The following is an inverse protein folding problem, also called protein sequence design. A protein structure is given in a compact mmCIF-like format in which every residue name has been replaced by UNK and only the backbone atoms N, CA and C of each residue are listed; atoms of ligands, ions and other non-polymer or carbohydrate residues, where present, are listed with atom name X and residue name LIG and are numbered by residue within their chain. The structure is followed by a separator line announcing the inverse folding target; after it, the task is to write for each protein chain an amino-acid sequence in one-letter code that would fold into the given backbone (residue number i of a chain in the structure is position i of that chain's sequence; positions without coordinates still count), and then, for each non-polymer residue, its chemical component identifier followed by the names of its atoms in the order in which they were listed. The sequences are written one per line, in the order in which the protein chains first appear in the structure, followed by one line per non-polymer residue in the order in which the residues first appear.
data_IF_731469090763
#
_entry.id   IF_731469090763
#
_cell.length_a   1.000
_cell.length_b   1.000
_cell.length_c   1.000
_cell.angle_alpha   90.00
_cell.angle_beta   90.00
_cell.angle_gamma   90.00
#
_symmetry.space_group_name_H-M   'P 1'
#
loop_
_entity.id
_entity.type
_entity.pdbx_description
1 polymer ?
#
# COMPACT_ATOMS: atom_id res chain seq x y z
N UNK A 1 -1.30 -29.40 -24.99
CA UNK A 1 -2.95 -29.34 -25.97
C UNK A 1 -3.65 -27.74 -25.52
N UNK A 2 -3.48 -27.73 -23.74
CA UNK A 2 -4.29 -26.69 -23.32
C UNK A 2 -3.67 -25.46 -23.55
N UNK A 3 -2.80 -25.11 -24.10
CA UNK A 3 -2.11 -23.53 -24.29
C UNK A 3 -1.69 -23.99 -26.38
N UNK A 4 -2.24 -24.69 -26.46
CA UNK A 4 -2.47 -24.46 -28.16
C UNK A 4 -3.44 -23.63 -28.87
N UNK A 5 -2.86 -22.59 -29.33
CA UNK A 5 -3.59 -21.26 -29.87
C UNK A 5 -4.06 -20.34 -28.43
N UNK A 6 -3.60 -20.04 -27.38
CA UNK A 6 -3.92 -19.52 -26.47
C UNK A 6 -3.20 -18.19 -26.62
N UNK A 7 -3.61 -16.97 -26.48
CA UNK A 7 -3.08 -15.71 -26.50
C UNK A 7 -2.99 -15.09 -25.20
N UNK A 8 -1.67 -15.12 -24.75
CA UNK A 8 -1.74 -14.41 -23.81
C UNK A 8 -1.79 -12.36 -23.58
N UNK A 9 -2.20 -12.14 -25.34
CA UNK A 9 -2.14 -10.36 -25.34
C UNK A 9 -3.52 -10.40 -25.29
N UNK A 10 -4.70 -11.30 -25.75
CA UNK A 10 -6.07 -11.28 -25.52
C UNK A 10 -6.81 -11.34 -24.50
N UNK A 11 -7.48 -10.44 -24.37
CA UNK A 11 -8.86 -10.63 -23.27
C UNK A 11 -9.59 -12.26 -23.65
N UNK A 12 -9.34 -12.93 -22.31
CA UNK A 12 -9.85 -14.71 -22.52
C UNK A 12 -11.29 -14.54 -22.26
N UNK A 13 -12.15 -13.84 -23.04
CA UNK A 13 -13.65 -14.10 -23.16
C UNK A 13 -14.17 -15.06 -22.92
N UNK A 14 -13.72 -15.94 -23.94
CA UNK A 14 -14.56 -17.13 -24.04
C UNK A 14 -15.58 -17.07 -24.32
N UNK A 15 -16.74 -17.33 -23.75
CA UNK A 15 -18.18 -17.49 -23.83
C UNK A 15 -18.90 -15.61 -23.20
N UNK A 16 -18.29 -15.14 -22.92
CA UNK A 16 -18.42 -14.04 -21.72
C UNK A 16 -18.04 -12.93 -22.83
N UNK A 17 -19.32 -11.83 -22.71
CA UNK A 17 -19.14 -10.41 -22.95
C UNK A 17 -18.02 -9.45 -21.99
N UNK A 18 -17.72 -9.32 -20.99
CA UNK A 18 -16.61 -9.07 -20.30
C UNK A 18 -16.18 -10.06 -19.11
N UNK A 19 -15.12 -9.58 -18.86
CA UNK A 19 -14.19 -10.70 -18.13
C UNK A 19 -14.41 -9.60 -16.00
N UNK A 20 -14.99 -10.82 -15.24
CA UNK A 20 -15.19 -10.16 -14.14
C UNK A 20 -13.57 -10.13 -13.14
N UNK A 21 -13.02 -9.33 -12.67
CA UNK A 21 -11.99 -9.55 -12.14
C UNK A 21 -11.99 -9.11 -10.54
N UNK A 22 -11.93 -9.76 -9.72
CA UNK A 22 -11.81 -9.97 -7.98
C UNK A 22 -10.76 -9.48 -7.87
N UNK A 23 -10.40 -8.26 -6.61
CA UNK A 23 -9.63 -7.68 -6.41
C UNK A 23 -9.42 -8.14 -4.92
N UNK A 24 -8.21 -8.52 -4.07
CA UNK A 24 -8.29 -8.21 -2.77
C UNK A 24 -6.49 -7.98 -2.49
N UNK A 25 -6.28 -7.64 -1.26
CA UNK A 25 -5.19 -7.08 -1.13
C UNK A 25 -4.65 -7.40 0.63
N UNK A 26 -3.66 -8.07 0.59
CA UNK A 26 -3.14 -8.35 2.25
C UNK A 26 -2.20 -7.66 2.70
N UNK A 27 -2.48 -6.79 3.83
CA UNK A 27 -1.45 -5.80 4.21
C UNK A 27 -0.72 -6.74 4.85
N UNK A 28 0.79 -6.68 5.16
CA UNK A 28 1.89 -7.74 5.61
C UNK A 28 2.83 -6.54 6.58
N UNK A 29 2.60 -5.53 6.49
CA UNK A 29 3.71 -4.42 7.15
C UNK A 29 3.18 -2.97 6.30
N UNK A 30 3.76 -2.52 7.37
CA UNK A 30 4.32 -0.74 6.51
C UNK A 30 5.42 -0.81 7.26
N UNK A 31 6.70 -0.62 5.93
CA UNK A 31 8.09 -0.96 5.91
C UNK A 31 8.49 0.91 6.13
N UNK A 32 8.05 1.58 5.61
CA UNK A 32 8.21 2.90 6.20
C UNK A 32 7.38 4.15 5.91
N UNK A 33 6.62 4.90 6.51
CA UNK A 33 6.05 5.90 6.80
C UNK A 33 7.00 7.12 6.34
N UNK A 34 6.68 7.92 5.14
CA UNK A 34 7.52 9.13 5.56
C UNK A 34 6.77 10.51 5.18
N UNK A 35 6.68 11.37 6.13
CA UNK A 35 5.98 12.33 6.18
C UNK A 35 6.58 13.84 4.83
N UNK A 36 8.15 13.85 4.98
CA UNK A 36 8.95 15.05 4.17
C UNK A 36 9.13 14.69 2.60
N UNK A 37 8.55 13.51 2.52
CA UNK A 37 8.25 13.02 0.90
C UNK A 37 6.88 12.84 0.71
N UNK A 38 5.76 12.76 1.56
CA UNK A 38 5.03 12.34 1.36
C UNK A 38 3.88 10.84 1.33
N UNK A 39 4.67 10.12 1.56
CA UNK A 39 4.88 8.33 1.01
C UNK A 39 5.10 7.55 2.30
N UNK A 40 4.50 7.00 1.53
CA UNK A 40 3.91 5.38 2.66
C UNK A 40 4.31 4.08 1.83
N UNK A 41 5.11 3.33 2.28
CA UNK A 41 5.58 1.77 1.96
C UNK A 41 4.94 1.05 2.48
N UNK A 42 4.58 0.50 1.56
CA UNK A 42 3.90 -1.10 2.64
C UNK A 42 4.14 -2.40 1.59
N UNK A 43 4.03 -3.58 2.31
CA UNK A 43 4.16 -4.70 1.74
C UNK A 43 3.17 -5.59 1.85
N UNK A 44 2.43 -5.58 0.67
CA UNK A 44 1.24 -6.21 0.35
C UNK A 44 1.50 -7.36 -0.57
N UNK A 45 0.20 -8.31 -0.35
CA UNK A 45 0.19 -9.51 -1.75
C UNK A 45 -0.84 -8.84 -2.27
N UNK A 46 -1.21 -8.62 -3.53
CA UNK A 46 -2.03 -8.13 -4.28
C UNK A 46 -2.54 -9.55 -4.95
N UNK A 47 -3.91 -9.93 -4.62
CA UNK A 47 -4.71 -11.16 -5.20
C UNK A 47 -5.62 -11.17 -6.09
N UNK A 48 -5.56 -11.38 -7.04
CA UNK A 48 -6.44 -11.18 -8.01
C UNK A 48 -7.48 -12.78 -8.45
N UNK A 49 -8.54 -12.76 -9.19
CA UNK A 49 -9.65 -14.12 -9.15
C UNK A 49 -10.26 -13.65 -10.43
N UNK A 50 -10.50 -14.14 -11.34
CA UNK A 50 -10.98 -14.30 -12.76
C UNK A 50 -10.92 -15.55 -13.23
N UNK A 51 -11.75 -15.61 -14.56
CA UNK A 51 -12.50 -16.70 -14.78
C UNK A 51 -11.77 -16.72 -16.52
N UNK A 52 -11.19 -17.66 -16.73
CA UNK A 52 -10.20 -17.68 -18.62
C UNK A 52 -11.44 -19.15 -18.59
N UNK A 53 -12.17 -18.88 -19.66
CA UNK A 53 -12.88 -19.83 -20.46
C UNK A 53 -12.04 -20.74 -21.50
N UNK A 54 -10.79 -20.32 -21.81
CA UNK A 54 -10.02 -20.42 -22.85
C UNK A 54 -9.43 -21.69 -21.70
N UNK A 55 -9.44 -21.73 -20.74
CA UNK A 55 -8.72 -23.00 -19.76
C UNK A 55 -9.38 -23.87 -19.17
N UNK A 56 -10.03 -24.76 -19.39
CA UNK A 56 -11.02 -25.10 -19.17
C UNK A 56 -10.68 -26.58 -19.54
N UNK A 57 -10.40 -27.66 -18.89
CA UNK A 57 -10.15 -29.67 -19.12
C UNK A 57 -11.20 -29.83 -18.39
N UNK A 58 -11.10 -31.55 -18.56
CA UNK A 58 -11.87 -32.06 -17.95
C UNK A 58 -10.98 -32.94 -17.43
N UNK A 59 -10.44 -33.08 -15.96
CA UNK A 59 -9.45 -33.89 -15.64
C UNK A 59 -9.26 -35.39 -15.62
N UNK A 60 -10.48 -35.95 -15.94
CA UNK A 60 -10.07 -37.45 -16.45
C UNK A 60 -9.28 -37.42 -17.38
N UNK A 61 -9.10 -36.56 -18.70
CA UNK A 61 -8.51 -36.79 -19.69
C UNK A 61 -6.88 -36.82 -19.70
N UNK A 62 -7.10 -36.12 -18.25
CA UNK A 62 -5.73 -35.48 -17.93
C UNK A 62 -4.95 -36.20 -16.39
N UNK A 63 -4.98 -37.51 -16.27
CA UNK A 63 -4.86 -38.28 -14.82
C UNK A 63 -5.78 -37.46 -13.57
N UNK A 64 -6.61 -36.80 -13.83
CA UNK A 64 -7.59 -36.27 -12.68
C UNK A 64 -6.81 -35.25 -12.43
N UNK A 65 -5.79 -34.33 -12.86
CA UNK A 65 -5.65 -33.19 -12.70
C UNK A 65 -6.78 -32.12 -12.58
N UNK A 66 -6.47 -31.78 -11.35
CA UNK A 66 -8.09 -30.82 -11.37
C UNK A 66 -7.15 -28.99 -10.94
N UNK A 67 -5.75 -29.00 -11.11
CA UNK A 67 -5.19 -27.94 -10.67
C UNK A 67 -3.67 -27.71 -11.25
N UNK A 68 -3.42 -26.28 -11.91
CA UNK A 68 -1.72 -26.66 -12.20
C UNK A 68 -1.68 -25.05 -11.98
N UNK A 69 0.02 -24.88 -12.00
CA UNK A 69 0.30 -23.63 -11.08
C UNK A 69 1.35 -23.49 -12.62
N UNK A 70 0.75 -22.51 -13.17
CA UNK A 70 1.00 -21.65 -14.91
C UNK A 70 2.11 -20.08 -14.38
N UNK A 71 2.83 -20.20 -15.77
CA UNK A 71 3.71 -18.53 -15.72
C UNK A 71 2.75 -17.39 -15.79
N UNK A 72 2.96 -16.65 -15.46
CA UNK A 72 2.81 -15.25 -15.73
C UNK A 72 3.56 -14.16 -16.23
N UNK A 73 5.14 -15.02 -16.17
CA UNK A 73 5.89 -13.52 -17.08
C UNK A 73 5.79 -13.22 -17.92
N UNK A 74 5.45 -12.18 -18.82
CA UNK A 74 5.02 -12.11 -20.44
C UNK A 74 6.14 -12.62 -21.31
N UNK A 75 6.19 -12.98 -22.35
CA UNK A 75 6.76 -13.56 -23.21
C UNK A 75 7.44 -14.97 -22.50
N UNK A 76 6.88 -15.44 -21.41
CA UNK A 76 7.87 -17.14 -21.10
C UNK A 76 6.88 -18.11 -21.80
N UNK A 77 7.45 -19.43 -22.20
CA UNK A 77 6.41 -20.15 -22.71
C UNK A 77 5.40 -20.62 -21.50
N UNK A 78 4.17 -21.15 -22.26
CA UNK A 78 2.53 -21.02 -21.27
C UNK A 78 2.42 -20.24 -20.62
N UNK A 79 2.80 -18.48 -21.00
CA UNK A 79 2.54 -17.91 -20.01
C UNK A 79 0.84 -17.51 -20.60
N UNK A 80 0.09 -17.23 -19.41
CA UNK A 80 -1.20 -16.34 -19.63
C UNK A 80 -1.72 -15.13 -19.60
N UNK A 81 -2.88 -14.89 -20.06
CA UNK A 81 -3.41 -13.52 -19.68
C UNK A 81 -3.03 -13.51 -18.11
N UNK A 82 -2.63 -11.89 -17.87
CA UNK A 82 -3.14 -11.40 -16.31
C UNK A 82 -3.73 -9.80 -16.59
N UNK A 83 -4.36 -9.42 -15.72
CA UNK A 83 -5.06 -8.32 -15.26
C UNK A 83 -3.89 -7.29 -15.40
N UNK A 84 -3.78 -5.99 -15.94
CA UNK A 84 -2.84 -5.11 -15.69
C UNK A 84 -2.95 -4.13 -15.01
N UNK A 85 -2.96 -4.14 -13.77
CA UNK A 85 -4.20 -3.52 -12.18
C UNK A 85 -2.34 -2.72 -11.64
N UNK A 86 -2.44 -1.80 -11.83
CA UNK A 86 -1.35 -0.62 -11.27
C UNK A 86 -2.04 0.17 -10.23
N UNK A 87 -0.84 0.98 -9.46
CA UNK A 87 -1.10 1.26 -8.50
C UNK A 87 -1.05 2.60 -8.82
N UNK A 88 -2.23 3.53 -9.22
CA UNK A 88 -2.19 5.01 -9.60
C UNK A 88 -1.80 6.21 -9.24
N UNK A 89 -1.57 5.92 -7.46
CA UNK A 89 -1.11 6.83 -7.11
C UNK A 89 0.50 6.85 -6.21
N UNK A 90 1.21 5.85 -7.14
CA UNK A 90 2.33 5.21 -6.79
C UNK A 90 3.28 6.67 -6.51
N UNK A 91 4.72 6.66 -5.97
CA UNK A 91 5.82 7.40 -5.50
C UNK A 91 7.15 6.67 -6.59
N UNK A 92 6.71 5.72 -6.87
CA UNK A 92 7.98 5.07 -7.60
C UNK A 92 7.50 4.39 -9.22
N UNK A 93 7.92 4.00 -9.93
CA UNK A 93 7.99 3.38 -11.61
C UNK A 93 6.97 2.13 -10.98
N UNK A 94 5.66 2.38 -11.47
CA UNK A 94 4.31 1.35 -11.26
C UNK A 94 4.14 0.05 -11.15
N UNK A 95 5.21 -0.68 -12.49
CA UNK A 95 5.57 -1.64 -13.34
C UNK A 95 6.02 -3.07 -12.21
N UNK A 96 7.48 -1.92 -11.50
CA UNK A 96 8.41 -3.15 -10.91
C UNK A 96 7.98 -3.06 -9.47
N UNK A 97 7.20 -2.78 -8.69
CA UNK A 97 6.79 -3.05 -7.56
C UNK A 97 6.61 -4.20 -6.85
N UNK A 98 5.63 -5.38 -7.73
CA UNK A 98 5.46 -6.54 -7.57
C UNK A 98 6.16 -7.59 -8.62
N UNK A 99 6.86 -8.80 -8.15
CA UNK A 99 7.08 -9.85 -8.36
C UNK A 99 5.59 -10.42 -9.10
N UNK A 100 5.96 -11.05 -10.77
CA UNK A 100 5.55 -12.23 -11.08
C UNK A 100 5.79 -13.54 -10.63
N UNK A 101 4.94 -13.90 -10.19
CA UNK A 101 4.42 -15.38 -9.62
C UNK A 101 3.49 -15.67 -10.49
N UNK A 102 4.02 -17.38 -9.98
CA UNK A 102 2.53 -18.22 -10.38
C UNK A 102 1.69 -17.94 -10.15
N UNK A 103 -0.02 -18.36 -11.11
CA UNK A 103 -1.18 -18.59 -11.19
C UNK A 103 -1.80 -19.91 -11.01
N UNK A 104 -2.31 -20.08 -9.66
CA UNK A 104 -3.37 -21.01 -9.96
C UNK A 104 -4.54 -20.99 -10.89
N UNK A 105 -4.07 -22.22 -11.92
CA UNK A 105 -5.66 -22.43 -12.98
C UNK A 105 -6.25 -23.88 -12.29
N UNK A 106 -7.66 -23.94 -12.06
CA UNK A 106 -8.26 -24.73 -12.16
C UNK A 106 -9.08 -25.43 -13.27
N UNK A 107 -9.49 -26.87 -13.35
CA UNK A 107 -9.85 -27.03 -14.33
C UNK A 107 -11.36 -26.62 -15.41
N UNK A 108 -11.75 -26.17 -14.23
CA UNK A 108 -13.21 -25.11 -14.67
C UNK A 108 -12.75 -23.76 -15.01
N UNK A 109 -11.81 -23.36 -15.31
CA UNK A 109 -10.79 -22.50 -15.70
C UNK A 109 -10.74 -20.82 -14.41
N UNK A 110 -10.77 -21.37 -13.06
CA UNK A 110 -10.99 -20.01 -12.44
C UNK A 110 -9.12 -20.48 -11.80
N UNK A 111 -9.25 -18.88 -12.04
CA UNK A 111 -7.45 -18.63 -11.70
C UNK A 111 -7.68 -17.69 -10.34
N UNK A 112 -6.49 -18.07 -9.86
CA UNK A 112 -6.22 -16.97 -8.63
C UNK A 112 -4.63 -16.76 -8.82
N UNK A 113 -4.06 -15.76 -8.70
CA UNK A 113 -3.15 -14.93 -8.77
C UNK A 113 -2.88 -14.00 -7.72
N UNK A 114 -1.70 -14.36 -7.16
CA UNK A 114 -0.95 -13.51 -6.07
C UNK A 114 -0.05 -12.77 -6.06
N UNK A 115 0.38 -12.08 -5.81
CA UNK A 115 1.73 -11.04 -6.37
C UNK A 115 2.23 -10.70 -4.94
N UNK A 116 3.46 -11.16 -4.45
CA UNK A 116 3.84 -10.11 -3.50
C UNK A 116 4.95 -8.97 -3.41
N UNK A 117 4.47 -8.41 -3.04
CA UNK A 117 6.14 -7.38 -3.32
C UNK A 117 5.72 -5.79 -2.15
N UNK A 118 6.47 -5.05 -2.58
CA UNK A 118 6.10 -3.72 -1.80
C UNK A 118 6.09 -2.85 -2.52
N UNK A 119 5.32 -2.00 -1.98
CA UNK A 119 4.36 -0.77 -3.04
C UNK A 119 4.69 0.44 -2.11
N UNK A 120 4.96 1.50 -2.92
CA UNK A 120 5.25 3.14 -2.26
C UNK A 120 4.22 3.87 -2.74
N UNK A 121 3.09 4.67 -1.68
CA UNK A 121 2.37 5.40 -2.32
C UNK A 121 2.43 6.60 -1.50
N UNK A 122 1.67 7.60 -2.66
CA UNK A 122 1.80 8.81 -2.32
C UNK A 122 0.60 8.94 -1.37
N UNK A 123 1.10 9.93 0.44
CA UNK A 123 0.30 10.11 0.93
C UNK A 123 0.29 12.05 1.63
N UNK A 124 -1.18 12.03 1.27
CA UNK A 124 -0.80 13.56 2.46
C UNK A 124 -1.00 13.73 4.02
N UNK A 125 0.23 14.34 4.47
CA UNK A 125 0.00 13.80 6.38
C UNK A 125 -0.26 15.06 6.26
N UNK A 126 -1.05 15.20 7.46
CA UNK A 126 -1.37 16.06 8.42
C UNK A 126 -0.96 16.19 9.98
N UNK A 127 0.77 16.76 10.17
CA UNK A 127 1.19 17.30 11.72
C UNK A 127 -0.03 18.51 12.23
N UNK A 128 -0.66 18.42 11.94
CA UNK A 128 -1.27 19.52 13.21
C UNK A 128 -1.79 18.85 14.74
N UNK A 129 -1.71 17.61 14.57
CA UNK A 129 -1.96 17.02 16.30
C UNK A 129 -0.96 15.96 16.61
N UNK A 130 0.07 16.76 16.10
CA UNK A 130 1.49 15.97 16.33
C UNK A 130 2.06 16.13 17.88
N UNK A 131 2.13 15.19 18.44
CA UNK A 131 2.58 13.86 17.72
C UNK A 131 1.53 12.50 18.33
N UNK A 132 -0.10 13.28 18.26
CA UNK A 132 -1.30 12.61 18.32
C UNK A 132 -2.06 12.81 17.15
N UNK A 133 -1.13 12.59 16.24
CA UNK A 133 -1.93 12.47 14.90
C UNK A 133 -2.61 11.23 14.24
N UNK A 134 -3.65 11.11 13.73
CA UNK A 134 -3.85 10.15 12.62
C UNK A 134 -4.03 10.33 11.47
N UNK A 135 -3.20 9.69 10.85
CA UNK A 135 -3.28 9.76 9.03
C UNK A 135 -4.20 8.57 8.27
N UNK A 136 -4.32 9.55 7.08
CA UNK A 136 -5.59 8.18 5.90
C UNK A 136 -4.90 8.70 4.72
N UNK A 137 -4.07 7.54 4.34
CA UNK A 137 -3.58 7.14 3.38
C UNK A 137 -4.24 6.37 2.05
N UNK A 138 -4.47 6.40 1.07
CA UNK A 138 -5.02 5.90 -0.09
C UNK A 138 -4.07 4.99 -0.69
N UNK A 139 -4.58 3.58 -0.82
CA UNK A 139 -3.88 2.73 -2.13
C UNK A 139 -5.07 2.57 -2.96
N UNK A 140 -4.57 3.40 -4.65
CA UNK A 140 -5.83 3.38 -5.40
C UNK A 140 -5.40 2.58 -6.58
N UNK A 141 -5.83 1.20 -7.22
CA UNK A 141 -5.90 0.31 -7.51
C UNK A 141 -6.56 0.66 -8.70
N UNK A 142 -6.22 0.14 -10.19
CA UNK A 142 -7.20 0.01 -11.47
C UNK A 142 -6.05 -0.52 -12.80
N UNK A 143 -6.88 -1.00 -13.85
CA UNK A 143 -6.49 -1.36 -15.06
C UNK A 143 -6.20 0.09 -15.91
N UNK A 144 -4.98 0.36 -16.57
CA UNK A 144 -4.16 1.00 -17.21
C UNK A 144 -4.78 1.05 -18.78
N UNK A 145 -5.22 -0.37 -18.84
CA UNK A 145 -6.34 -0.08 -20.99
C UNK A 145 -7.34 -0.45 -20.33
N UNK A 146 -7.87 -1.47 -19.77
CA UNK A 146 -9.31 -2.39 -19.46
C UNK A 146 -10.19 -0.95 -19.43
N UNK A 147 -11.34 -0.65 -19.75
CA UNK A 147 -12.51 -0.15 -19.48
C UNK A 147 -13.94 -0.95 -18.64
N UNK A 148 -14.66 -0.08 -18.19
CA UNK A 148 -15.71 -0.71 -17.51
C UNK A 148 -16.65 -1.82 -18.19
N UNK A 149 -16.42 -1.31 -19.71
CA UNK A 149 -17.38 -2.49 -20.94
C UNK A 149 -16.47 -3.43 -21.28
N UNK A 150 -14.86 -3.85 -20.76
CA UNK A 150 -14.49 -4.61 -20.89
C UNK A 150 -13.97 -5.68 -19.87
N UNK A 151 -13.61 -5.40 -18.56
CA UNK A 151 -13.67 -5.32 -17.75
C UNK A 151 -14.11 -4.76 -16.23
N UNK A 152 -14.91 -5.75 -16.07
CA UNK A 152 -15.93 -5.55 -14.28
C UNK A 152 -14.87 -5.53 -13.18
N UNK A 153 -14.46 -4.83 -12.77
CA UNK A 153 -13.42 -4.68 -11.36
C UNK A 153 -14.71 -4.83 -10.44
N UNK A 154 -14.17 -5.53 -9.72
CA UNK A 154 -14.93 -6.04 -8.14
C UNK A 154 -14.22 -6.56 -7.18
N UNK A 155 -14.44 -5.44 -5.93
CA UNK A 155 -14.19 -6.28 -4.47
C UNK A 155 -13.99 -7.65 -3.85
N UNK A 156 -13.43 -8.16 -3.53
CA UNK A 156 -14.10 -9.51 -2.94
C UNK A 156 -14.47 -9.11 -1.33
N UNK A 157 -15.58 -9.96 -0.66
CA UNK A 157 -15.77 -10.11 0.90
C UNK A 157 -14.74 -10.27 1.18
N UNK A 158 -13.78 -9.65 1.96
CA UNK A 158 -12.89 -9.52 2.93
C UNK A 158 -11.48 -9.25 1.45
N UNK A 159 -11.78 -8.39 1.08
CA UNK A 159 -10.60 -7.97 -0.07
C UNK A 159 -9.47 -7.11 0.74
N UNK A 160 -9.42 -6.74 2.03
CA UNK A 160 -8.07 -6.25 2.72
C UNK A 160 -8.09 -7.09 3.96
N UNK A 161 -7.44 -7.82 3.93
CA UNK A 161 -7.11 -9.18 4.91
C UNK A 161 -5.41 -8.33 5.68
N UNK A 162 -5.62 -8.45 6.90
CA UNK A 162 -5.08 -8.06 7.94
C UNK A 162 -4.80 -9.30 9.02
N UNK A 163 -5.16 -10.35 8.80
CA UNK A 163 -5.09 -11.28 9.52
C UNK A 163 -3.54 -11.81 9.97
N UNK A 164 -2.63 -11.55 9.25
CA UNK A 164 -1.12 -11.42 9.55
C UNK A 164 0.09 -10.13 9.57
N UNK A 165 -0.74 -9.15 10.01
CA UNK A 165 -0.46 -7.40 9.88
C UNK A 165 0.65 -7.82 11.21
N UNK A 166 1.84 -7.33 10.61
CA UNK A 166 2.88 -7.24 11.56
C UNK A 166 3.12 -5.99 12.06
N UNK A 167 2.61 -5.13 13.22
CA UNK A 167 2.47 -4.31 13.43
C UNK A 167 3.94 -2.92 13.90
N UNK A 168 4.01 -1.79 13.65
CA UNK A 168 5.00 -0.97 13.54
C UNK A 168 5.20 -0.41 14.47
N UNK A 169 6.81 -0.06 15.30
CA UNK A 169 6.76 0.57 16.66
C UNK A 169 6.49 1.87 16.59
N UNK A 170 6.16 2.60 15.61
CA UNK A 170 5.90 3.64 15.55
C UNK A 170 4.27 4.54 14.90
N UNK A 171 3.56 3.05 14.59
CA UNK A 171 1.99 3.65 14.35
C UNK A 171 1.30 2.03 14.14
N UNK A 172 0.07 2.55 14.55
CA UNK A 172 -0.94 1.09 14.85
C UNK A 172 -1.93 1.51 13.31
N UNK A 173 -2.16 0.70 12.69
CA UNK A 173 -3.42 0.72 12.11
C UNK A 173 -4.70 0.44 12.63
N UNK A 174 -5.45 1.26 12.75
CA UNK A 174 -6.17 1.95 13.38
C UNK A 174 -7.66 1.28 12.57
N UNK A 175 -7.83 1.39 11.51
CA UNK A 175 -8.83 1.53 10.54
C UNK A 175 -8.20 1.53 9.04
N UNK A 176 -9.78 0.65 8.15
CA UNK A 176 -9.27 0.72 6.88
C UNK A 176 -10.50 0.39 6.32
N UNK A 177 -10.78 1.27 4.84
CA UNK A 177 -11.81 1.17 4.24
C UNK A 177 -11.59 1.15 2.45
N UNK A 178 -12.61 0.45 1.85
CA UNK A 178 -12.37 -0.04 0.40
C UNK A 178 -13.62 0.53 -0.66
N UNK A 179 -13.06 1.35 -1.49
CA UNK A 179 -14.24 1.71 -2.41
C UNK A 179 -14.26 1.56 -3.61
N UNK A 180 -14.89 1.09 -4.63
CA UNK A 180 -15.24 1.30 -5.84
C UNK A 180 -15.81 2.41 -6.48
N UNK A 181 -14.37 3.19 -7.65
CA UNK A 181 -14.47 4.45 -8.03
C UNK A 181 -14.88 3.82 -9.72
N UNK A 182 -15.82 5.00 -10.57
CA UNK A 182 -16.19 4.84 -11.73
C UNK A 182 -15.30 6.15 -12.11
N UNK A 183 -14.38 6.35 -13.05
CA UNK A 183 -13.41 7.71 -12.72
C UNK A 183 -13.85 8.07 -14.65
N UNK A 184 -14.25 8.97 -15.25
CA UNK A 184 -14.03 9.60 -16.29
C UNK A 184 -12.81 10.34 -16.80
N UNK A 185 -12.05 9.95 -17.51
CA UNK A 185 -10.50 10.68 -17.68
C UNK A 185 -11.12 11.99 -19.18
N UNK A 186 -10.64 12.51 -19.64
CA UNK A 186 -10.44 13.72 -20.79
C UNK A 186 -10.04 12.65 -22.09
N UNK A 187 -9.40 12.13 -21.85
CA UNK A 187 -8.52 11.34 -22.83
C UNK A 187 -9.60 10.85 -23.81
N UNK A 188 -10.95 9.88 -22.83
CA UNK A 188 -11.45 8.51 -23.33
C UNK A 188 -13.08 8.76 -23.22
N UNK A 189 -14.38 8.58 -23.56
CA UNK A 189 -15.65 8.34 -23.21
C UNK A 189 -16.11 7.40 -22.20
N UNK A 190 -15.19 6.52 -22.05
CA UNK A 190 -15.46 4.98 -21.27
C UNK A 190 -15.24 5.25 -20.11
N UNK A 191 -15.72 5.10 -18.96
CA UNK A 191 -15.67 5.05 -17.76
C UNK A 191 -14.45 4.26 -16.94
N UNK A 192 -13.52 4.25 -15.92
CA UNK A 192 -12.76 3.07 -15.83
C UNK A 192 -12.61 3.16 -14.57
N UNK A 193 -13.08 1.80 -13.66
CA UNK A 193 -12.97 1.62 -12.07
C UNK A 193 -11.57 1.44 -11.28
N UNK A 194 -11.63 1.97 -10.65
CA UNK A 194 -10.88 2.30 -9.64
C UNK A 194 -10.97 1.20 -8.24
N UNK A 195 -10.24 0.81 -7.22
CA UNK A 195 -10.81 0.80 -6.05
C UNK A 195 -9.63 1.51 -5.48
N UNK A 196 -10.37 2.02 -5.03
CA UNK A 196 -9.26 2.88 -3.44
C UNK A 196 -9.23 2.05 -1.92
N UNK A 197 -8.04 1.68 -1.40
CA UNK A 197 -7.97 1.53 -0.51
C UNK A 197 -7.66 2.42 0.56
N UNK A 198 -8.12 3.30 1.79
CA UNK A 198 -8.13 3.82 2.63
C UNK A 198 -7.18 3.29 3.76
N UNK A 199 -6.19 3.41 4.23
CA UNK A 199 -5.74 3.60 5.65
C UNK A 199 -5.45 4.30 6.51
N UNK A 200 -6.06 4.20 7.78
CA UNK A 200 -6.27 5.11 8.73
C UNK A 200 -5.09 4.21 9.53
N UNK A 201 -4.08 5.10 9.94
CA UNK A 201 -2.44 4.87 10.95
C UNK A 201 -2.66 6.19 12.24
N UNK A 202 -2.76 5.58 13.25
CA UNK A 202 -2.30 6.14 14.58
C UNK A 202 -1.05 6.18 15.28
N UNK A 203 -0.71 7.08 15.47
CA UNK A 203 0.72 7.42 15.80
C UNK A 203 0.84 6.93 17.13
N UNK A 204 2.07 6.37 17.37
CA UNK A 204 2.27 5.70 18.59
C UNK A 204 3.33 7.05 19.38
N UNK A 205 2.23 7.48 20.73
CA UNK A 205 3.28 8.58 20.37
C UNK A 205 4.34 8.64 21.68
N UNK A 206 4.61 7.72 22.18
CA UNK A 206 5.23 7.16 23.52
C UNK A 206 7.03 7.70 23.30
N UNK A 207 7.62 7.45 22.00
CA UNK A 207 8.85 7.94 21.56
C UNK A 207 8.98 9.12 21.38
N UNK A 208 8.19 9.90 20.90
CA UNK A 208 8.12 11.75 21.00
C UNK A 208 7.54 12.06 22.03
N UNK A 209 7.09 11.19 22.99
CA UNK A 209 6.51 12.13 24.30
C UNK A 209 8.11 12.11 25.28
N UNK A 210 8.56 10.86 25.30
CA UNK A 210 9.73 10.58 26.03
C UNK A 210 11.07 11.70 25.52
N UNK A 211 11.14 11.51 23.92
CA UNK A 211 12.48 11.79 23.76
C UNK A 211 12.63 13.51 23.25
N UNK A 212 11.41 13.81 23.06
CA UNK A 212 11.26 15.45 22.77
C UNK A 212 10.82 15.97 23.42
N UNK A 213 9.10 15.84 23.58
CA UNK A 213 8.57 16.96 24.86
C UNK A 213 8.60 16.97 26.07
N UNK A 214 9.14 15.88 26.92
CA UNK A 214 10.02 15.74 28.36
C UNK A 214 11.48 16.53 28.17
N UNK A 215 12.41 16.46 27.09
CA UNK A 215 13.12 17.07 27.86
C UNK A 215 13.00 18.46 27.01
N UNK A 216 12.28 18.86 25.94
CA UNK A 216 11.96 20.25 25.82
C UNK A 216 11.50 21.12 27.04
N UNK A 217 10.39 20.41 27.59
CA UNK A 217 9.75 20.85 28.61
C UNK A 217 10.89 21.38 29.85
N UNK A 218 11.57 20.09 30.17
CA UNK A 218 12.78 20.30 31.14
C UNK A 218 13.95 21.54 30.93
N UNK A 219 14.42 21.70 29.61
CA UNK A 219 14.61 23.01 29.14
C UNK A 219 14.30 24.30 29.12
N UNK A 220 13.21 24.36 29.07
CA UNK A 220 12.21 25.23 29.03
C UNK A 220 12.08 25.53 30.80
N UNK A 221 11.82 24.61 31.68
CA UNK A 221 11.40 24.94 32.92
C UNK A 221 13.01 25.73 33.52
N UNK A 222 14.04 24.87 33.13
CA UNK A 222 15.55 25.36 33.80
C UNK A 222 15.79 26.69 33.53
N UNK A 223 15.08 26.86 32.06
CA UNK A 223 14.99 29.02 31.33
C UNK A 223 14.32 29.75 32.25
N UNK A 224 12.90 29.58 32.78
CA UNK A 224 12.57 30.30 34.12
C UNK A 224 13.29 30.11 34.96
N UNK A 225 13.72 29.26 35.84
CA UNK A 225 14.36 28.83 36.78
C UNK A 225 15.43 29.81 36.86
N UNK A 226 16.33 29.99 35.54
CA UNK A 226 17.26 31.15 35.64
C UNK A 226 17.16 32.06 35.94
N UNK A 227 15.85 32.48 35.62
CA UNK A 227 15.44 34.22 36.34
C UNK A 227 15.75 34.32 38.43
N UNK A 228 15.19 33.15 38.62
CA UNK A 228 15.50 32.94 40.24
C UNK A 228 17.23 33.15 40.59
N UNK A 229 18.18 32.95 39.66
CA UNK A 229 19.64 33.38 40.11
C UNK A 229 19.81 34.45 40.25
N UNK A 230 20.22 34.74 41.60
CA UNK A 230 20.80 36.10 41.93
C UNK A 230 21.74 36.69 41.06
N UNK A 231 21.27 37.99 41.08
CA UNK A 231 22.14 39.07 39.64
C UNK A 231 23.34 39.08 40.45
N UNK A 232 24.13 38.83 41.43
CA UNK A 232 25.50 39.22 42.30
C UNK A 232 26.46 38.13 41.85
N UNK A 233 25.74 36.99 41.34
CA UNK A 233 26.25 35.51 41.12
C UNK A 233 27.37 35.24 40.23
N UNK A 234 27.28 36.32 39.14
CA UNK A 234 28.31 36.13 37.93
C UNK A 234 27.47 35.12 36.77
N UNK A 235 26.92 34.29 37.09
CA UNK A 235 26.91 32.93 36.85
C UNK A 235 25.31 32.67 36.10
N UNK A 236 24.13 34.02 36.26
CA UNK A 236 22.66 33.57 35.59
C UNK A 236 22.99 34.08 34.03
N UNK A 237 24.28 34.64 33.76
CA UNK A 237 24.31 34.80 31.85
C UNK A 237 24.51 33.36 31.48
N UNK A 238 25.93 32.91 32.10
CA UNK A 238 26.59 31.22 31.90
C UNK A 238 25.38 30.11 31.61
N UNK A 239 24.64 30.10 32.80
CA UNK A 239 23.55 29.73 32.58
C UNK A 239 22.42 29.65 32.27
N UNK A 240 21.98 30.64 31.55
CA UNK A 240 21.14 30.77 30.52
C UNK A 240 21.62 30.56 29.10
N UNK A 241 22.76 31.33 28.56
CA UNK A 241 23.15 30.58 27.17
C UNK A 241 23.11 29.44 27.52
N UNK A 242 23.76 28.58 28.47
CA UNK A 242 23.75 26.84 28.28
C UNK A 242 23.06 26.25 27.78
N UNK A 243 21.57 26.96 28.77
CA UNK A 243 20.12 26.28 28.40
C UNK A 243 19.78 26.27 26.98
N UNK A 244 20.21 27.09 26.74
CA UNK A 244 19.71 28.02 25.12
C UNK A 244 20.66 27.29 24.25
N UNK A 245 21.86 26.68 24.69
CA UNK A 245 22.81 25.98 23.41
C UNK A 245 21.66 24.67 23.54
N UNK A 246 21.93 23.86 24.63
CA UNK A 246 21.41 22.71 24.82
C UNK A 246 19.94 22.53 24.20
N UNK A 247 19.00 23.56 24.09
CA UNK A 247 18.10 23.90 23.37
C UNK A 247 18.00 23.74 21.91
N UNK A 248 18.76 24.57 21.52
CA UNK A 248 19.53 24.75 20.29
C UNK A 248 19.90 23.25 19.73
N UNK A 249 20.58 22.78 19.91
CA UNK A 249 21.40 21.61 19.97
C UNK A 249 20.08 20.23 19.57
N UNK A 250 19.60 20.44 20.65
CA UNK A 250 18.27 18.92 21.02
C UNK A 250 17.36 19.79 19.52
N UNK A 251 17.28 20.84 19.03
CA UNK A 251 16.48 21.25 17.69
C UNK A 251 16.67 20.42 16.46
N UNK A 252 17.95 21.45 16.87
CA UNK A 252 18.85 20.10 15.99
C UNK A 252 19.13 18.59 15.15
N UNK A 253 19.05 18.01 16.61
CA UNK A 253 18.87 16.63 16.95
C UNK A 253 17.80 16.24 15.64
N UNK A 254 16.58 16.99 16.09
CA UNK A 254 15.38 16.84 15.82
C UNK A 254 14.79 17.24 14.27
N UNK A 255 15.77 17.89 13.50
CA UNK A 255 15.55 18.22 12.21
C UNK A 255 16.22 17.12 10.96
#
# INVERSE_FOLDING_TARGET
DLFQNYSADCLPLGDQDLITLKMGVAFRAFNSIDQVEGTLTANIWLRHWWRDGNLIWNPEDYNNITEMAVNTEPGGDSSIWVPDIYLYNTAEKPMEQLDYSRAHVYSDGYIIWSRPGIIKSTCTFNLRSFPYDTQHCPFKFGSWVYHDGQMNLTLDEGSIDVSNFQENDGWNMADFSSKLNFVKYTCCPELYPDITLNVTLERLPGYYTLNIITPAYATSSLMIISFLVPWDSGERISFAITVMLSLIVFLLILS
#
